data_IF_340236770876
#
_entry.id   IF_340236770876
#
_cell.length_a   1.000
_cell.length_b   1.000
_cell.length_c   1.000
_cell.angle_alpha   90.00
_cell.angle_beta   90.00
_cell.angle_gamma   90.00
#
_symmetry.space_group_name_H-M   'P 1'
#
loop_
_entity.id
_entity.type
_entity.pdbx_description
1 polymer ?
#
# COMPACT_ATOMS: atom_id res chain seq x y z
N UNK A 1 14.84 20.18 -6.82
CA UNK A 1 14.64 19.25 -7.89
C UNK A 1 13.34 18.28 -7.05
N UNK A 2 12.02 18.44 -7.49
CA UNK A 2 11.83 16.92 -6.81
C UNK A 2 12.02 15.73 -6.68
N UNK A 3 11.98 15.12 -5.73
CA UNK A 3 12.60 13.59 -5.64
C UNK A 3 12.02 12.68 -7.02
N UNK A 4 12.51 12.21 -8.09
CA UNK A 4 11.82 11.29 -9.19
C UNK A 4 11.69 10.03 -8.47
N UNK A 5 11.54 9.10 -8.89
CA UNK A 5 10.81 7.40 -8.62
C UNK A 5 12.29 6.80 -9.13
N UNK A 6 13.12 6.06 -8.49
CA UNK A 6 14.17 5.12 -8.78
C UNK A 6 13.78 4.05 -9.17
N UNK A 7 15.05 2.81 -9.99
CA UNK A 7 14.86 1.71 -9.85
C UNK A 7 16.02 0.91 -9.62
N UNK A 8 15.58 -0.28 -8.86
CA UNK A 8 16.74 -0.92 -8.31
C UNK A 8 16.72 -2.34 -8.41
N UNK A 9 17.74 -3.27 -8.89
CA UNK A 9 17.00 -4.67 -9.62
C UNK A 9 17.29 -5.63 -8.04
N UNK A 10 16.47 -6.37 -7.84
CA UNK A 10 16.25 -7.58 -6.54
C UNK A 10 16.25 -8.59 -7.07
N UNK A 11 16.84 -9.87 -6.38
CA UNK A 11 16.99 -11.37 -7.31
C UNK A 11 15.10 -12.27 -7.17
N UNK A 12 14.52 -11.19 -6.57
CA UNK A 12 13.11 -12.12 -6.11
C UNK A 12 12.44 -12.22 -7.61
N UNK A 13 12.25 -13.27 -8.14
CA UNK A 13 10.80 -14.15 -9.42
C UNK A 13 12.20 -13.56 -10.29
N UNK A 14 13.50 -14.13 -9.78
CA UNK A 14 14.39 -14.31 -10.99
C UNK A 14 15.14 -12.70 -11.92
N UNK A 15 14.90 -11.67 -11.09
CA UNK A 15 15.40 -10.79 -10.89
C UNK A 15 14.33 -9.91 -11.30
N UNK A 16 13.54 -8.84 -10.25
CA UNK A 16 12.52 -8.03 -10.47
C UNK A 16 13.37 -6.66 -11.02
N UNK A 17 12.96 -5.51 -10.82
CA UNK A 17 12.95 -4.09 -11.30
C UNK A 17 11.77 -3.82 -10.16
N UNK A 18 12.41 -3.34 -9.04
CA UNK A 18 11.63 -2.34 -7.97
C UNK A 18 11.87 -0.75 -8.24
N UNK A 19 10.45 -0.07 -8.30
CA UNK A 19 10.32 0.97 -7.66
C UNK A 19 10.31 1.65 -6.79
N UNK A 20 11.41 3.13 -6.47
CA UNK A 20 11.12 3.48 -4.97
C UNK A 20 11.78 4.95 -5.31
N UNK A 21 11.12 5.32 -3.66
CA UNK A 21 11.61 7.14 -3.69
C UNK A 21 11.81 7.51 -2.26
N UNK A 22 13.02 7.86 -2.46
CA UNK A 22 13.23 8.34 -0.99
C UNK A 22 12.85 10.49 -0.86
N UNK A 23 12.38 10.54 0.26
CA UNK A 23 12.01 11.50 -0.09
C UNK A 23 12.84 12.97 0.31
N UNK A 24 14.08 12.49 1.21
CA UNK A 24 15.62 12.91 1.36
C UNK A 24 16.20 12.10 0.75
N UNK A 25 17.74 12.75 0.63
CA UNK A 25 18.67 11.81 0.94
C UNK A 25 18.86 11.00 1.95
N UNK A 26 19.36 9.95 1.77
CA UNK A 26 19.37 9.02 3.15
C UNK A 26 19.92 9.42 4.02
N UNK A 27 19.60 9.08 5.50
CA UNK A 27 20.37 9.80 6.99
C UNK A 27 20.79 8.51 7.68
N UNK A 28 21.57 7.98 7.92
CA UNK A 28 21.51 6.70 8.70
C UNK A 28 21.43 7.47 10.10
N UNK A 29 21.62 8.64 10.35
CA UNK A 29 21.31 8.80 11.84
C UNK A 29 19.56 8.84 12.25
N UNK A 30 18.74 8.39 11.17
CA UNK A 30 17.28 9.00 11.23
C UNK A 30 16.75 7.27 11.22
N UNK A 31 15.40 6.86 11.85
CA UNK A 31 14.88 5.84 11.68
C UNK A 31 14.42 5.82 10.11
N UNK A 32 13.84 4.88 9.20
CA UNK A 32 13.48 4.38 8.37
C UNK A 32 11.98 4.27 8.26
N UNK A 33 10.95 4.57 7.90
CA UNK A 33 9.61 4.84 7.25
C UNK A 33 9.60 4.33 5.45
N UNK A 34 9.22 2.85 5.64
CA UNK A 34 8.79 2.40 4.30
C UNK A 34 7.53 2.39 4.04
N UNK A 35 6.74 3.07 2.91
CA UNK A 35 5.82 3.64 2.53
C UNK A 35 5.25 2.45 1.18
N UNK A 36 4.11 1.76 1.53
CA UNK A 36 3.63 0.86 0.59
C UNK A 36 2.22 1.42 -0.04
N UNK A 37 2.19 1.73 -1.61
CA UNK A 37 1.18 2.06 -1.63
C UNK A 37 -0.29 1.83 -2.20
N UNK A 38 -1.62 1.91 -2.34
CA UNK A 38 -2.68 1.29 -2.48
C UNK A 38 -2.87 0.63 -4.24
N UNK A 39 -3.74 0.14 -4.37
CA UNK A 39 -4.17 -0.55 -5.45
C UNK A 39 -4.16 0.20 -6.61
N UNK A 40 -3.87 -0.11 -7.36
CA UNK A 40 -3.73 0.94 -9.07
C UNK A 40 -2.64 2.19 -8.84
N UNK A 41 -2.26 2.54 -7.69
CA UNK A 41 -1.53 3.80 -7.10
C UNK A 41 -0.13 3.26 -7.39
N UNK A 42 0.49 4.77 -7.13
CA UNK A 42 1.82 4.84 -7.34
C UNK A 42 2.51 5.30 -6.02
N UNK A 43 3.77 5.40 -5.62
CA UNK A 43 4.67 6.29 -4.54
C UNK A 43 3.86 7.91 -4.64
N UNK A 44 3.23 8.28 -6.09
CA UNK A 44 2.35 9.30 -6.17
C UNK A 44 1.49 9.51 -4.68
N UNK A 45 0.64 8.65 -4.33
CA UNK A 45 -0.30 8.38 -3.03
C UNK A 45 0.28 9.32 -1.61
N UNK A 46 2.09 9.03 -2.13
CA UNK A 46 2.34 10.05 -0.62
C UNK A 46 3.19 10.77 -0.76
N UNK A 47 2.78 12.05 -1.98
CA UNK A 47 3.17 13.32 -2.03
C UNK A 47 3.06 14.26 -0.82
N UNK A 48 1.73 14.11 -0.29
CA UNK A 48 1.77 14.71 1.21
C UNK A 48 3.17 14.28 2.08
N UNK A 49 3.07 12.85 2.34
CA UNK A 49 4.12 12.65 3.18
C UNK A 49 6.15 13.05 2.91
N UNK A 50 5.97 13.16 1.93
CA UNK A 50 7.01 13.82 1.34
C UNK A 50 7.37 14.89 1.43
N UNK A 51 6.37 15.42 1.20
CA UNK A 51 6.06 17.34 1.64
C UNK A 51 6.21 17.79 3.23
N UNK A 52 5.91 16.58 3.78
CA UNK A 52 5.77 16.86 5.52
C UNK A 52 7.29 17.09 5.89
N UNK A 53 7.63 18.46 6.48
CA UNK A 53 8.57 18.47 6.98
C UNK A 53 9.25 17.81 8.30
N UNK A 54 8.19 17.65 9.41
CA UNK A 54 8.73 16.94 10.72
C UNK A 54 8.32 15.61 10.67
N UNK A 55 7.71 14.75 9.53
CA UNK A 55 8.05 13.76 9.41
C UNK A 55 9.22 13.48 8.20
N UNK A 56 9.83 14.49 7.44
CA UNK A 56 11.12 14.05 6.67
C UNK A 56 12.31 14.13 7.16
N UNK A 57 11.95 15.13 8.81
CA UNK A 57 13.03 15.20 9.69
C UNK A 57 13.35 14.30 10.82
N UNK A 58 12.20 13.33 11.14
CA UNK A 58 12.00 12.52 12.26
C UNK A 58 12.14 10.81 11.72
N UNK A 59 12.47 11.13 10.03
CA UNK A 59 12.48 9.20 9.68
C UNK A 59 12.58 9.70 8.35
N UNK A 60 13.80 8.48 7.83
CA UNK A 60 14.05 8.60 6.49
C UNK A 60 12.61 7.76 5.88
N UNK A 61 11.67 8.76 4.97
CA UNK A 61 10.28 8.52 4.01
C UNK A 61 10.84 7.52 3.01
N UNK A 62 10.72 6.60 3.07
CA UNK A 62 11.32 5.30 1.76
C UNK A 62 9.96 4.65 1.03
N UNK A 63 9.27 5.52 0.41
CA UNK A 63 8.19 4.68 -0.68
C UNK A 63 8.82 4.07 -1.79
N UNK A 64 8.34 2.14 -1.86
CA UNK A 64 8.31 1.34 -2.50
C UNK A 64 7.21 1.09 -3.10
N UNK A 65 7.07 0.84 -4.29
CA UNK A 65 6.31 0.42 -5.31
C UNK A 65 5.90 -1.43 -5.54
N UNK A 66 4.90 -1.83 -5.50
CA UNK A 66 4.30 -3.11 -5.00
C UNK A 66 4.50 -3.70 -6.71
N UNK A 67 4.55 -5.57 -6.93
CA UNK A 67 4.69 -5.94 -8.11
C UNK A 67 3.12 -5.40 -8.87
N UNK A 68 3.23 -4.99 -9.67
CA UNK A 68 2.38 -4.51 -10.70
C UNK A 68 1.57 -2.90 -10.32
N UNK A 69 2.90 -2.24 -9.88
CA UNK A 69 2.23 -0.65 -9.94
C UNK A 69 3.71 -0.04 -10.53
N UNK A 70 3.64 1.07 -10.69
CA UNK A 70 4.37 2.08 -11.41
C UNK A 70 5.15 1.36 -12.10
N UNK A 71 6.96 1.58 -11.39
CA UNK A 71 8.12 1.52 -12.37
C UNK A 71 8.34 0.15 -11.85
N UNK A 72 7.58 -0.64 -11.02
CA UNK A 72 8.00 -2.28 -10.58
C UNK A 72 7.77 -3.18 -11.89
N UNK A 73 8.51 -3.62 -11.92
CA UNK A 73 7.87 -5.22 -13.21
C UNK A 73 8.57 -6.22 -12.78
N UNK A 74 8.42 -7.52 -13.06
CA UNK A 74 8.48 -8.40 -12.97
C UNK A 74 8.55 -9.54 -14.12
N UNK A 75 9.21 -10.33 -14.86
CA UNK A 75 9.10 -11.58 -15.43
C UNK A 75 8.01 -12.49 -15.48
N UNK A 76 7.36 -12.34 -14.49
CA UNK A 76 6.68 -13.44 -13.83
C UNK A 76 5.04 -12.90 -14.56
N UNK A 77 4.33 -14.43 -14.76
CA UNK A 77 2.18 -13.80 -14.90
C UNK A 77 1.60 -13.98 -13.42
N UNK A 78 2.41 -14.07 -12.46
CA UNK A 78 1.93 -14.01 -11.19
C UNK A 78 2.27 -13.33 -10.12
N UNK A 79 2.15 -12.82 -8.80
CA UNK A 79 2.55 -12.22 -7.51
C UNK A 79 1.50 -12.58 -6.88
N UNK A 80 2.01 -12.49 -5.71
CA UNK A 80 1.03 -11.98 -4.37
C UNK A 80 2.17 -10.85 -3.20
N UNK A 81 0.84 -10.68 -2.29
CA UNK A 81 1.52 -9.87 -1.36
C UNK A 81 2.62 -10.61 -0.71
N UNK A 82 2.65 -11.54 -0.49
CA UNK A 82 4.07 -12.12 -0.10
C UNK A 82 5.14 -11.73 -0.84
N UNK A 83 5.82 -11.82 -2.45
CA UNK A 83 6.09 -11.58 -2.90
C UNK A 83 6.09 -10.16 -3.14
N UNK A 84 5.78 -9.72 -3.08
CA UNK A 84 5.81 -7.86 -2.82
C UNK A 84 6.47 -7.55 -1.58
N UNK A 85 6.04 -8.00 -0.31
CA UNK A 85 7.10 -7.77 1.18
C UNK A 85 8.36 -8.83 0.69
N UNK A 86 8.86 -10.23 0.02
CA UNK A 86 10.21 -10.00 0.06
C UNK A 86 10.99 -9.45 -0.84
N UNK A 87 10.34 -8.70 -2.34
CA UNK A 87 11.08 -7.66 -2.58
C UNK A 87 11.44 -6.77 -1.80
N UNK A 88 10.27 -6.26 -1.26
CA UNK A 88 10.94 -4.41 -0.33
C UNK A 88 11.56 -4.95 0.82
N UNK A 89 12.27 -6.09 1.15
CA UNK A 89 13.09 -6.81 2.40
C UNK A 89 14.16 -6.55 1.40
N UNK A 90 14.18 -6.76 0.00
CA UNK A 90 15.58 -6.79 -0.81
C UNK A 90 16.24 -5.92 -1.45
N UNK A 91 15.26 -4.67 -1.65
CA UNK A 91 14.90 -3.60 -1.42
C UNK A 91 15.89 -3.13 -0.66
N UNK A 92 15.57 -3.20 1.02
CA UNK A 92 16.10 -2.63 2.03
C UNK A 92 17.67 -3.17 2.21
N UNK A 93 17.59 -4.48 1.96
CA UNK A 93 19.38 -4.83 2.11
C UNK A 93 20.54 -4.26 0.85
N UNK A 94 19.84 -4.33 -0.55
CA UNK A 94 20.25 -3.62 -1.47
C UNK A 94 20.69 -2.26 -1.31
N UNK A 95 19.82 -0.91 -0.27
CA UNK A 95 19.67 -0.12 -0.11
C UNK A 95 21.24 -0.01 1.25
N UNK A 96 20.77 -1.45 1.79
CA UNK A 96 21.98 -1.49 3.06
C UNK A 96 21.48 -1.06 4.40
N UNK A 97 19.47 -1.10 4.07
CA UNK A 97 19.29 -0.58 5.06
C UNK A 97 18.82 -1.78 6.05
N UNK A 98 18.93 -1.46 7.39
CA UNK A 98 18.93 -2.72 8.51
C UNK A 98 17.78 -3.16 9.27
N UNK A 99 17.12 -2.37 9.36
CA UNK A 99 15.20 -2.06 10.03
C UNK A 99 14.79 -0.63 9.88
N UNK A 100 13.32 -0.95 9.47
CA UNK A 100 12.52 -0.12 9.31
C UNK A 100 11.05 0.01 10.26
N UNK A 101 10.24 0.98 10.55
CA UNK A 101 8.84 1.07 10.39
C UNK A 101 8.32 0.82 8.91
N UNK A 102 6.93 0.25 8.82
CA UNK A 102 6.20 -0.12 7.52
C UNK A 102 5.06 0.99 7.78
N UNK A 103 4.39 1.44 6.90
CA UNK A 103 2.97 1.85 6.63
C UNK A 103 2.36 1.94 5.18
N UNK A 104 1.59 1.17 5.46
CA UNK A 104 0.47 0.54 4.07
C UNK A 104 -0.52 0.93 3.90
N UNK A 105 -0.89 1.44 2.56
CA UNK A 105 -2.23 2.23 2.81
C UNK A 105 -2.88 0.85 1.90
N UNK A 106 -3.99 0.75 2.28
CA UNK A 106 -5.04 -0.65 1.75
C UNK A 106 -3.95 -2.14 1.26
N UNK A 107 -4.13 -1.89 -0.08
CA UNK A 107 -2.96 -3.32 -0.18
C UNK A 107 -1.58 -3.50 0.15
N UNK A 108 -0.80 -1.83 1.14
CA UNK A 108 0.19 -1.97 0.98
C UNK A 108 -0.20 -2.39 3.11
N UNK A 109 -1.07 -2.16 3.77
CA UNK A 109 -1.26 -2.78 4.46
C UNK A 109 -1.82 -4.36 5.05
N UNK A 110 -1.65 -4.57 3.77
CA UNK A 110 -0.99 -6.79 3.38
C UNK A 110 0.05 -6.73 3.30
N UNK A 111 0.98 -5.49 2.93
CA UNK A 111 2.01 -5.71 2.51
C UNK A 111 2.91 -5.92 3.88
N UNK A 112 2.40 -5.09 5.00
CA UNK A 112 3.19 -4.37 6.24
C UNK A 112 3.37 -5.33 7.06
N UNK A 113 2.10 -6.28 7.43
CA UNK A 113 2.26 -7.03 8.53
C UNK A 113 3.33 -8.75 7.73
N UNK A 114 3.35 -8.92 6.43
CA UNK A 114 4.13 -9.78 5.76
C UNK A 114 5.17 -10.03 5.86
N UNK A 115 5.76 -8.53 5.51
CA UNK A 115 7.25 -7.76 5.88
C UNK A 115 7.55 -8.55 7.61
N UNK A 116 7.08 -7.86 8.40
CA UNK A 116 7.29 -8.27 9.44
C UNK A 116 7.25 -9.28 10.22
N UNK A 117 6.49 -10.53 9.73
CA UNK A 117 6.25 -12.03 9.65
C UNK A 117 7.84 -12.14 9.00
N UNK A 118 7.68 -12.50 8.14
CA UNK A 118 9.48 -12.45 7.31
C UNK A 118 10.35 -11.83 7.97
N UNK A 119 10.66 -11.22 8.84
CA UNK A 119 11.68 -10.67 9.10
C UNK A 119 11.73 -9.50 10.81
N UNK A 120 11.17 -10.87 11.37
CA UNK A 120 10.55 -10.00 12.68
C UNK A 120 11.83 -9.13 13.35
N UNK A 121 13.30 -8.94 12.77
CA UNK A 121 14.37 -8.49 13.82
C UNK A 121 14.52 -7.17 13.41
N UNK A 122 13.70 -6.88 11.74
CA UNK A 122 13.92 -5.45 11.13
C UNK A 122 12.86 -5.06 10.85
N UNK A 123 11.66 -5.52 11.19
CA UNK A 123 10.48 -4.61 10.82
C UNK A 123 10.35 -4.14 12.47
N UNK A 124 10.48 -2.87 12.85
CA UNK A 124 10.26 -2.14 14.18
C UNK A 124 9.03 -2.31 14.79
N UNK A 125 8.12 -2.06 13.78
CA UNK A 125 6.84 -1.91 13.91
C UNK A 125 5.96 -1.18 12.60
N UNK A 126 4.41 -1.70 12.35
CA UNK A 126 3.75 -1.79 11.40
C UNK A 126 2.87 -0.80 11.45
N UNK A 127 1.99 0.28 10.56
CA UNK A 127 1.07 1.22 10.53
C UNK A 127 0.30 0.58 9.13
N UNK A 128 -0.92 -0.03 9.07
CA UNK A 128 -1.94 -0.39 8.58
C UNK A 128 -2.65 0.70 8.43
N UNK A 129 -2.69 1.46 7.30
CA UNK A 129 -4.23 2.41 6.80
C UNK A 129 -5.05 2.03 6.07
N UNK A 130 -6.39 2.28 5.97
CA UNK A 130 -7.32 1.75 5.66
C UNK A 130 -7.50 0.56 5.00
N UNK A 131 -7.49 -0.44 5.63
CA UNK A 131 -6.84 -2.13 5.30
C UNK A 131 -7.78 -3.17 6.08
N UNK A 132 -7.64 -4.62 5.66
CA UNK A 132 -8.10 -5.57 6.60
C UNK A 132 -7.24 -6.55 6.42
N UNK A 133 -7.24 -7.25 6.91
CA UNK A 133 -6.31 -8.96 7.76
C UNK A 133 -7.07 -9.71 6.74
N UNK A 134 -8.26 -9.87 6.15
CA UNK A 134 -8.90 -10.90 5.75
C UNK A 134 -8.72 -11.15 4.03
N UNK A 135 -8.94 -12.17 3.85
CA UNK A 135 -9.65 -12.66 2.32
C UNK A 135 -11.04 -12.26 1.63
N UNK A 136 -11.51 -12.09 1.06
CA UNK A 136 -12.77 -11.73 0.75
C UNK A 136 -13.74 -12.64 0.86
N UNK A 137 -13.80 -12.62 2.27
CA UNK A 137 -14.84 -13.32 3.13
C UNK A 137 -16.41 -12.49 2.88
N UNK A 138 -17.15 -13.47 3.01
CA UNK A 138 -18.42 -13.54 3.91
C UNK A 138 -18.87 -12.67 5.58
N UNK A 139 -17.68 -13.11 6.45
CA UNK A 139 -17.66 -12.36 7.71
C UNK A 139 -17.08 -10.69 7.23
N UNK A 140 -15.93 -10.23 6.20
CA UNK A 140 -15.71 -8.92 6.47
C UNK A 140 -16.98 -8.13 5.56
N UNK A 141 -17.37 -8.65 4.74
CA UNK A 141 -18.67 -8.32 3.86
C UNK A 141 -20.31 -8.05 5.08
N UNK A 142 -20.03 -8.79 6.62
CA UNK A 142 -21.17 -9.17 6.95
C UNK A 142 -20.59 -7.42 8.11
N UNK A 143 -19.28 -7.33 8.14
CA UNK A 143 -19.00 -5.91 9.58
C UNK A 143 -19.04 -5.28 8.70
N UNK A 144 -19.32 -5.12 6.93
CA UNK A 144 -19.38 -4.10 6.28
C UNK A 144 -18.23 -3.57 5.69
N UNK A 145 -17.53 -4.20 5.31
CA UNK A 145 -16.40 -4.16 4.04
C UNK A 145 -17.10 -3.80 3.06
N UNK A 146 -16.25 -3.72 1.73
CA UNK A 146 -16.83 -4.10 0.27
C UNK A 146 -16.88 -5.07 -0.18
N UNK A 147 -17.82 -5.92 -1.10
CA UNK A 147 -17.60 -7.10 -2.31
C UNK A 147 -16.34 -6.75 -3.21
N UNK A 148 -15.12 -7.12 -2.10
CA UNK A 148 -13.87 -7.00 -3.77
C UNK A 148 -14.05 -8.16 -4.83
N UNK A 149 -15.02 -9.15 -4.69
CA UNK A 149 -15.16 -10.29 -5.61
C UNK A 149 -15.44 -9.55 -6.59
N UNK A 150 -16.77 -8.93 -6.19
CA UNK A 150 -17.91 -8.14 -7.15
C UNK A 150 -17.52 -7.18 -7.90
N UNK A 151 -16.41 -6.24 -7.60
CA UNK A 151 -15.59 -5.24 -7.84
C UNK A 151 -14.53 -5.85 -9.20
N UNK A 152 -13.93 -6.81 -8.88
CA UNK A 152 -12.26 -7.05 -9.35
C UNK A 152 -12.75 -7.80 -10.73
N UNK A 153 -14.09 -9.11 -10.31
CA UNK A 153 -14.37 -9.77 -11.53
C UNK A 153 -14.56 -9.07 -12.17
N UNK A 154 -15.53 -8.35 -12.89
CA UNK A 154 -15.28 -7.84 -14.44
C UNK A 154 -14.35 -7.18 -14.76
N UNK A 155 -14.01 -6.24 -13.60
CA UNK A 155 -12.78 -5.57 -14.40
C UNK A 155 -11.27 -6.75 -14.69
N UNK A 156 -10.78 -7.73 -14.32
CA UNK A 156 -10.33 -8.97 -14.56
C UNK A 156 -10.68 -9.65 -15.75
N UNK A 157 -12.17 -9.73 -16.29
CA UNK A 157 -12.84 -10.18 -17.64
C UNK A 157 -12.32 -9.02 -18.93
N UNK A 158 -12.87 -8.35 -18.26
CA UNK A 158 -12.37 -6.96 -19.10
C UNK A 158 -10.96 -6.35 -20.04
N UNK A 159 -10.07 -7.06 -18.75
CA UNK A 159 -8.96 -6.88 -19.76
C UNK A 159 -8.27 -8.32 -19.92
N UNK A 160 -9.05 -9.48 -19.98
CA UNK A 160 -9.01 -10.63 -20.31
C UNK A 160 -7.80 -10.47 -21.98
N UNK A 161 -8.29 -10.07 -22.72
CA UNK A 161 -8.04 -9.94 -23.96
C UNK A 161 -6.49 -8.97 -24.15
N UNK A 162 -5.76 -9.37 -25.08
CA UNK A 162 -4.91 -8.81 -25.44
C UNK A 162 -4.77 -7.44 -26.18
N UNK A 163 -4.20 -6.38 -26.00
CA UNK A 163 -4.85 -4.83 -26.73
C UNK A 163 -3.56 -4.33 -27.88
N UNK A 164 -3.84 -3.28 -28.41
CA UNK A 164 -3.12 -2.96 -29.24
C UNK A 164 -1.86 -1.94 -28.13
N UNK A 165 -0.80 -1.20 -29.10
CA UNK A 165 -0.10 -0.03 -28.35
C UNK A 165 -0.13 0.96 -27.58
N UNK A 166 -1.59 1.34 -28.49
CA UNK A 166 -2.61 2.42 -27.62
C UNK A 166 -3.75 2.12 -26.60
N UNK A 167 -3.79 1.04 -26.34
CA UNK A 167 -4.65 1.35 -25.44
C UNK A 167 -3.96 1.63 -24.30
N UNK A 168 -5.38 2.50 -23.36
CA UNK A 168 -5.32 3.09 -22.00
C UNK A 168 -5.94 2.67 -21.13
N UNK A 169 -5.87 2.98 -20.00
CA UNK A 169 -6.79 1.96 -19.06
C UNK A 169 -8.12 2.63 -19.01
N UNK A 170 -9.25 2.37 -19.18
CA UNK A 170 -10.46 2.81 -19.38
C UNK A 170 -10.68 4.00 -18.03
N UNK A 171 -11.11 5.05 -18.95
CA UNK A 171 -10.92 6.22 -17.53
C UNK A 171 -12.81 5.52 -16.77
N UNK A 172 -13.46 5.06 -16.95
CA UNK A 172 -14.40 4.97 -15.90
C UNK A 172 -14.03 3.70 -14.43
N UNK A 173 -12.76 2.78 -14.93
CA UNK A 173 -12.11 2.31 -14.01
C UNK A 173 -11.19 2.89 -13.09
N UNK A 174 -10.34 4.04 -14.11
CA UNK A 174 -9.98 4.68 -12.90
C UNK A 174 -10.72 5.82 -11.80
N UNK A 175 -11.92 6.48 -12.37
CA UNK A 175 -12.59 6.98 -11.78
C UNK A 175 -13.45 5.57 -10.32
N UNK A 176 -13.92 5.17 -10.83
CA UNK A 176 -14.21 4.22 -9.77
C UNK A 176 -13.11 3.88 -8.72
N UNK A 177 -12.00 3.74 -9.10
CA UNK A 177 -10.72 4.08 -7.65
C UNK A 177 -10.49 5.12 -7.10
N UNK A 178 -10.43 6.23 -7.32
CA UNK A 178 -11.03 7.15 -7.69
C UNK A 178 -11.55 7.95 -6.54
N UNK A 179 -12.95 7.33 -6.92
CA UNK A 179 -14.34 7.94 -6.11
C UNK A 179 -13.68 6.51 -4.62
N UNK A 180 -13.47 5.48 -4.99
CA UNK A 180 -13.44 5.00 -3.06
C UNK A 180 -12.49 5.18 -3.20
N UNK A 181 -11.29 5.54 -3.19
CA UNK A 181 -10.18 6.08 -2.68
C UNK A 181 -10.35 7.46 -1.85
N UNK A 182 -10.46 8.13 -2.59
CA UNK A 182 -10.54 10.14 -2.22
C UNK A 182 -11.57 10.58 -2.07
N UNK A 183 -12.64 10.03 -2.37
CA UNK A 183 -14.54 10.48 -2.41
C UNK A 183 -15.14 10.86 -3.36
N UNK A 184 -16.11 11.75 -3.72
CA UNK A 184 -17.00 12.47 -4.15
C UNK A 184 -16.48 13.49 -4.60
N UNK A 185 -15.63 14.59 -3.73
CA UNK A 185 -15.33 16.00 -3.81
C UNK A 185 -13.95 16.10 -4.23
N UNK A 186 -13.26 15.25 -4.92
CA UNK A 186 -12.03 15.42 -5.64
C UNK A 186 -11.79 16.76 -6.43
N UNK A 187 -10.73 17.62 -6.06
CA UNK A 187 -10.75 18.90 -6.98
C UNK A 187 -10.09 18.21 -8.63
N UNK A 188 -10.69 18.94 -9.33
CA UNK A 188 -10.39 18.93 -10.72
C UNK A 188 -8.74 18.68 -11.42
N UNK A 189 -8.01 19.11 -10.46
CA UNK A 189 -6.83 19.35 -10.51
C UNK A 189 -5.92 17.77 -10.19
N UNK A 190 -6.15 17.31 -8.99
CA UNK A 190 -5.96 16.08 -8.46
C UNK A 190 -6.75 14.85 -9.24
N UNK A 191 -7.73 14.98 -10.05
CA UNK A 191 -8.72 14.23 -10.61
C UNK A 191 -8.12 14.19 -12.44
N UNK A 192 -7.36 15.31 -12.68
CA UNK A 192 -6.22 15.33 -13.87
C UNK A 192 -5.15 14.42 -13.71
N UNK A 193 -4.17 14.74 -12.71
CA UNK A 193 -3.37 14.05 -12.24
C UNK A 193 -3.49 12.53 -11.95
N UNK A 194 -4.34 11.95 -11.23
CA UNK A 194 -4.70 10.68 -11.26
C UNK A 194 -4.83 9.67 -12.58
N UNK A 195 -5.68 10.63 -13.20
CA UNK A 195 -5.85 10.25 -14.79
C UNK A 195 -4.56 9.93 -15.34
N UNK A 196 -3.72 11.00 -15.77
CA UNK A 196 -2.56 10.73 -16.10
C UNK A 196 -1.58 9.86 -15.39
N UNK A 197 -1.65 9.88 -14.40
CA UNK A 197 -0.88 8.66 -13.71
C UNK A 197 -0.87 7.44 -13.92
N UNK A 198 -2.32 6.85 -13.98
CA UNK A 198 -3.00 5.48 -14.36
C UNK A 198 -2.74 5.10 -15.50
N UNK A 199 -2.81 6.38 -16.73
CA UNK A 199 -2.74 5.87 -18.23
C UNK A 199 -1.50 6.14 -18.04
N UNK A 200 -0.43 7.11 -17.79
CA UNK A 200 1.25 6.63 -18.26
C UNK A 200 1.72 4.85 -17.39
N UNK A 201 0.83 4.41 -16.43
CA UNK A 201 1.20 3.35 -15.97
C UNK A 201 0.83 1.98 -16.28
N UNK A 202 -0.22 2.40 -17.21
CA UNK A 202 -0.94 1.09 -17.59
C UNK A 202 -1.59 1.12 -18.98
N UNK A 203 -0.75 1.28 -19.50
CA UNK A 203 -0.67 1.42 -21.06
C UNK A 203 -0.11 0.62 -22.08
N UNK A 204 -0.66 0.38 -23.42
CA UNK A 204 -0.65 -0.86 -23.95
C UNK A 204 -0.85 -1.93 -23.58
N UNK A 205 -0.24 -3.24 -24.26
CA UNK A 205 -0.29 -4.65 -23.75
C UNK A 205 0.02 -4.79 -22.48
N UNK A 206 1.52 -4.39 -22.22
CA UNK A 206 2.13 -4.59 -21.22
C UNK A 206 1.35 -4.13 -20.13
N UNK A 207 0.92 -3.12 -19.91
CA UNK A 207 0.43 -2.24 -18.55
C UNK A 207 -1.34 -2.83 -18.58
N UNK A 208 -1.87 -3.10 -19.68
CA UNK A 208 -3.36 -3.94 -19.23
C UNK A 208 -2.83 -5.20 -18.53
N UNK A 209 -2.14 -5.95 -18.85
CA UNK A 209 -1.83 -7.46 -18.05
C UNK A 209 -1.08 -7.30 -16.91
N UNK A 210 -0.22 -5.83 -16.29
CA UNK A 210 -0.02 -6.06 -15.24
C UNK A 210 -1.07 -5.42 -14.44
N UNK A 211 -2.23 -4.58 -15.12
CA UNK A 211 -3.27 -4.14 -13.88
C UNK A 211 -4.27 -5.35 -14.06
N UNK A 212 -4.36 -6.25 -14.89
CA UNK A 212 -5.04 -7.54 -14.44
C UNK A 212 -4.73 -8.42 -13.65
N UNK A 213 -3.43 -8.47 -13.67
CA UNK A 213 -2.59 -9.42 -12.69
C UNK A 213 -2.82 -8.43 -11.59
N UNK A 214 -2.68 -7.65 -11.35
CA UNK A 214 -2.88 -6.63 -9.80
C UNK A 214 -3.92 -6.51 -9.60
N UNK A 215 -5.00 -6.85 -10.61
CA UNK A 215 -6.66 -6.97 -9.85
C UNK A 215 -7.04 -7.99 -9.19
N UNK A 216 -6.10 -9.44 -10.01
CA UNK A 216 -6.20 -10.96 -9.65
C UNK A 216 -5.51 -10.96 -8.26
N UNK A 217 -4.20 -10.45 -7.91
CA UNK A 217 -4.15 -10.57 -7.09
C UNK A 217 -4.57 -9.92 -5.61
N UNK A 218 -5.42 -8.75 -5.62
CA UNK A 218 -6.41 -7.88 -4.66
C UNK A 218 -7.41 -9.07 -4.07
N UNK A 219 -8.12 -9.46 -5.72
CA UNK A 219 -9.30 -10.65 -5.60
C UNK A 219 -8.92 -11.74 -4.62
N UNK A 220 -7.73 -12.61 -4.82
CA UNK A 220 -7.64 -13.70 -4.68
C UNK A 220 -6.45 -13.88 -3.19
N UNK A 221 -6.38 -12.83 -2.82
CA UNK A 221 -5.00 -12.40 -2.01
C UNK A 221 -5.89 -13.45 -0.67
N UNK A 222 -4.40 -14.08 0.14
CA UNK A 222 -4.35 -15.06 1.13
C UNK A 222 -5.04 -14.07 1.99
N UNK A 223 -5.79 -14.75 3.36
CA UNK A 223 -6.13 -13.93 4.58
C UNK A 223 -5.06 -14.17 5.49
N UNK A 224 -4.69 -13.56 6.63
CA UNK A 224 -3.75 -13.44 8.08
C UNK A 224 -4.34 -14.09 8.96
N UNK A 225 -5.60 -13.85 9.09
CA UNK A 225 -6.62 -14.44 10.52
C UNK A 225 -5.33 -15.11 11.85
N UNK A 226 -5.17 -16.75 10.85
CA UNK A 226 -4.62 -17.14 11.61
C UNK A 226 -2.79 -17.42 11.56
N UNK A 227 -2.03 -16.56 11.09
CA UNK A 227 -0.97 -15.71 11.16
C UNK A 227 -0.54 -14.33 12.22
N UNK A 228 -1.83 -13.90 12.19
CA UNK A 228 -1.37 -12.44 13.19
C UNK A 228 -0.70 -12.56 14.20
N UNK A 229 -0.96 -13.45 15.25
CA UNK A 229 -0.06 -13.73 16.30
C UNK A 229 1.76 -14.25 15.97
N UNK A 230 1.86 -14.64 14.53
CA UNK A 230 3.79 -14.29 14.34
C UNK A 230 3.98 -12.52 14.26
N UNK A 231 3.22 -11.79 14.51
CA UNK A 231 3.34 -10.16 14.49
C UNK A 231 4.08 -10.38 15.69
N UNK A 232 5.08 -9.55 15.87
CA UNK A 232 6.02 -9.06 17.98
C UNK A 232 6.44 -8.48 17.69
N UNK A 233 6.10 -6.57 16.04
CA UNK A 233 6.19 -5.55 16.42
C UNK A 233 5.09 -5.00 16.77
N UNK A 234 5.24 -3.15 17.43
CA UNK A 234 3.98 -3.11 17.66
C UNK A 234 3.32 -2.61 16.41
N UNK A 235 2.01 -2.44 16.53
CA UNK A 235 0.87 -2.22 15.02
C UNK A 235 0.03 -0.76 15.65
N UNK A 236 0.33 0.21 14.95
CA UNK A 236 -0.67 1.66 14.79
C UNK A 236 -1.58 0.98 13.53
N UNK A 237 -3.02 0.81 13.89
CA UNK A 237 -3.98 0.57 12.61
C UNK A 237 -5.08 2.09 12.62
N UNK A 238 -4.58 2.40 11.42
CA UNK A 238 -5.69 3.87 11.80
C UNK A 238 -6.65 3.39 10.55
N UNK A 239 -7.85 3.54 10.59
CA UNK A 239 -9.04 3.78 10.14
C UNK A 239 -9.87 4.32 10.06
N UNK A 240 -10.37 5.32 8.73
CA UNK A 240 -11.02 6.12 8.12
C UNK A 240 -12.89 5.83 8.88
N UNK A 241 -13.62 6.63 9.11
CA UNK A 241 -15.18 6.57 9.42
C UNK A 241 -16.29 6.83 8.12
N UNK A 242 -15.27 7.17 6.84
CA UNK A 242 -15.75 7.50 5.73
C UNK A 242 -14.97 6.93 4.45
N UNK A 243 -14.34 5.69 5.44
CA UNK A 243 -13.93 4.25 4.05
C UNK A 243 -14.78 3.72 3.85
N UNK A 244 -15.46 3.82 2.41
CA UNK A 244 -16.26 2.89 1.95
C UNK A 244 -16.02 1.61 1.32
N UNK A 245 -14.53 1.15 1.76
CA UNK A 245 -14.10 -0.07 1.05
C UNK A 245 -13.69 -1.09 2.57
N UNK A 246 -13.10 -0.57 3.55
CA UNK A 246 -13.11 -1.64 4.79
C UNK A 246 -13.75 -0.52 5.92
N UNK A 247 -14.39 -1.71 6.68
CA UNK A 247 -15.15 -0.79 7.92
C UNK A 247 -14.53 -0.74 9.32
N UNK A 248 -14.67 0.35 9.75
CA UNK A 248 -14.34 0.28 11.78
C UNK A 248 -14.80 -0.76 12.38
N UNK A 249 -15.72 -1.55 12.29
CA UNK A 249 -15.82 -2.34 12.18
C UNK A 249 -15.12 -3.92 12.74
N UNK A 250 -14.89 -4.42 10.87
CA UNK A 250 -14.00 -4.81 10.48
C UNK A 250 -12.53 -4.25 11.36
N UNK A 251 -12.28 -3.48 11.55
CA UNK A 251 -10.64 -2.95 11.93
C UNK A 251 -10.70 -3.04 13.78
N UNK A 252 -12.08 -2.91 14.42
CA UNK A 252 -11.62 -3.14 16.06
C UNK A 252 -11.87 -4.86 15.93
N UNK A 253 -12.48 -5.50 15.39
CA UNK A 253 -11.88 -7.27 15.14
C UNK A 253 -10.92 -7.52 15.00
N UNK A 254 -10.14 -7.10 13.86
CA UNK A 254 -9.34 -7.42 13.59
C UNK A 254 -7.60 -7.28 14.27
N UNK A 255 -8.06 -5.82 14.52
CA UNK A 255 -6.57 -5.32 15.60
C UNK A 255 -6.69 -6.11 16.84
N UNK A 256 -7.51 -6.86 17.34
CA UNK A 256 -7.52 -7.99 18.95
C UNK A 256 -6.91 -9.23 18.18
N UNK A 257 -6.49 -9.22 17.05
CA UNK A 257 -5.47 -10.98 16.58
C UNK A 257 -4.29 -10.50 16.82
N UNK A 258 -3.53 -9.26 16.94
CA UNK A 258 -2.20 -9.08 16.97
C UNK A 258 -1.84 -9.54 18.56
N UNK A 259 -2.43 -10.98 18.78
CA UNK A 259 -1.86 -10.91 20.36
C UNK A 259 -0.62 -11.01 20.92
N UNK A 260 0.17 -11.18 20.22
CA UNK A 260 2.09 -11.42 20.71
C UNK A 260 2.72 -9.60 20.34
N UNK A 261 1.80 -8.86 19.59
CA UNK A 261 2.35 -7.44 19.45
C UNK A 261 2.43 -6.76 21.05
N UNK A 262 3.97 -6.10 20.86
CA UNK A 262 3.47 -5.61 22.77
C UNK A 262 2.76 -4.15 22.42
N UNK A 263 2.33 -4.06 21.76
CA UNK A 263 1.23 -2.91 21.47
C UNK A 263 0.14 -2.73 19.97
N UNK A 264 -0.90 -3.47 20.31
CA UNK A 264 -1.62 -2.89 19.02
C UNK A 264 -2.65 -2.25 19.27
N UNK A 265 -2.62 -1.25 18.30
CA UNK A 265 -3.80 0.38 18.75
C UNK A 265 -4.28 0.48 17.51
N UNK A 266 -5.64 0.84 17.79
CA UNK A 266 -6.66 1.29 16.50
C UNK A 266 -6.92 2.53 16.98
N UNK A 267 -6.56 3.70 16.09
CA UNK A 267 -6.63 5.10 15.79
C UNK A 267 -8.22 5.10 14.68
N UNK A 268 -8.97 5.82 15.09
CA UNK A 268 -10.46 5.71 13.98
C UNK A 268 -9.72 7.65 13.55
N UNK A 269 -10.13 7.52 12.36
CA UNK A 269 -9.98 8.85 11.65
C UNK A 269 -11.54 9.71 11.46
N UNK A 270 -11.91 10.40 12.07
CA UNK A 270 -13.38 11.27 11.63
C UNK A 270 -13.32 11.76 10.06
N UNK A 271 -14.27 11.08 9.15
CA UNK A 271 -14.37 11.34 8.17
C UNK A 271 -13.12 10.96 6.86
N UNK A 272 -12.50 10.27 7.91
CA UNK A 272 -11.34 10.02 6.71
C UNK A 272 -11.50 8.51 5.39
N UNK A 273 -11.52 8.84 4.33
CA UNK A 273 -11.53 8.19 3.57
C UNK A 273 -10.70 7.03 3.24
N UNK A 274 -10.53 5.94 2.03
CA UNK A 274 -9.46 4.58 1.98
C UNK A 274 -8.13 5.04 1.93
N UNK A 275 -8.19 5.91 0.59
CA UNK A 275 -6.49 6.75 0.56
C UNK A 275 -6.47 7.50 1.95
N UNK A 276 -6.10 6.98 2.95
CA UNK A 276 -6.17 7.95 4.85
C UNK A 276 -5.20 8.62 4.38
N UNK A 277 -3.93 8.25 3.85
CA UNK A 277 -2.41 9.22 3.80
C UNK A 277 -2.70 10.07 2.79
N UNK A 278 -3.50 9.94 1.98
CA UNK A 278 -4.12 11.81 1.04
C UNK A 278 -4.95 12.39 1.44
N UNK A 279 -5.87 12.10 2.23
CA UNK A 279 -7.42 12.29 2.84
C UNK A 279 -7.20 13.28 4.12
N UNK A 280 -6.59 12.40 4.96
CA UNK A 280 -6.09 13.50 6.12
C UNK A 280 -4.54 13.01 6.60
N UNK A 281 -3.72 13.69 5.85
CA UNK A 281 -2.36 13.57 5.98
C UNK A 281 -1.25 13.74 7.08
N UNK A 282 -2.16 15.33 7.87
CA UNK A 282 -1.73 15.73 8.73
C UNK A 282 -2.51 14.83 9.97
N UNK A 283 -3.20 14.01 9.86
CA UNK A 283 -3.78 13.43 11.25
C UNK A 283 -2.59 11.99 11.19
N UNK A 284 -2.84 11.24 10.11
CA UNK A 284 -1.59 9.86 9.55
C UNK A 284 -0.69 10.74 10.43
N UNK A 285 -0.07 11.65 9.53
CA UNK A 285 1.74 12.01 9.67
C UNK A 285 2.07 12.33 11.63
N UNK A 286 0.83 13.02 11.81
CA UNK A 286 1.33 13.13 13.63
C UNK A 286 1.42 11.80 13.88
N UNK A 287 0.58 10.86 13.94
CA UNK A 287 0.30 9.53 14.32
C UNK A 287 1.50 8.87 14.32
N UNK A 288 1.85 8.93 13.30
CA UNK A 288 3.22 7.89 12.43
C UNK A 288 4.32 8.45 13.31
N UNK A 289 4.61 10.00 13.39
CA UNK A 289 5.81 10.41 14.03
C UNK A 289 5.68 9.97 15.64
N UNK A 290 4.58 10.01 16.40
CA UNK A 290 4.90 10.09 17.67
C UNK A 290 4.74 8.00 17.66
N UNK A 291 4.43 7.46 16.85
CA UNK A 291 4.79 6.14 16.36
C UNK A 291 5.83 5.84 16.69
N UNK A 292 6.73 6.27 15.36
CA UNK A 292 8.21 6.09 15.31
C UNK A 292 9.13 6.63 16.82
N UNK A 293 8.63 7.92 17.52
CA UNK A 293 9.33 7.98 18.64
C UNK A 293 9.12 7.59 19.89
N UNK A 294 8.40 6.72 20.25
CA UNK A 294 7.75 5.63 20.97
C UNK A 294 8.62 4.22 20.52
N UNK A 295 9.02 3.99 19.49
CA UNK A 295 9.18 2.87 19.28
C UNK A 295 10.60 2.66 18.36
N UNK A 296 11.71 3.66 18.15
CA UNK A 296 12.94 3.52 17.89
C UNK A 296 13.92 3.46 18.79
#
# INVERSE_FOLDING_TARGET
MEPTTETISVPHLGTSTIGYRLAKPYNASLPTLVLVNSFSTTVELYRPQFADEDLTSTANVLAIEPYGHGQTHAGYAQFTYWDSAIANLQVLDTLQISDAFVLGTSQGGWVAPRMAMLAPHRIKGIIPLGTSMDYESQRSRNLGCWDGIAFCTPAIDALAQPVDENWTVPTDLVDAVLHEGLGENVLPEEHTFWHTTHQKNYSGDTGRERLRLSTINLRDRDGLHGRLDSVHCPVLWMQGTADPVYSVANAEEEITMFINSPAAELHIVEGGRHFLSATHPAQVDAATIDFIRRWN
#
